data_IF_832509555922
#
_entry.id   IF_832509555922
#
_cell.length_a   1.000
_cell.length_b   1.000
_cell.length_c   1.000
_cell.angle_alpha   90.00
_cell.angle_beta   90.00
_cell.angle_gamma   90.00
#
_symmetry.space_group_name_H-M   'P 1'
#
loop_
_entity.id
_entity.type
_entity.pdbx_description
1 polymer ?
#
# COMPACT_ATOMS: atom_id res chain seq x y z
N UNK A 1 -3.70 -12.21 2.12
CA UNK A 1 -3.07 -10.80 1.02
C UNK A 1 -2.92 -10.77 0.28
N UNK A 2 -1.69 -11.54 -0.07
CA UNK A 2 -1.02 -11.88 -1.06
C UNK A 2 -0.97 -12.18 -2.45
N UNK A 3 -2.39 -13.15 -2.37
CA UNK A 3 -2.64 -14.05 -2.97
C UNK A 3 -3.60 -12.84 -4.39
N UNK A 4 -3.65 -11.55 -4.01
CA UNK A 4 -4.51 -10.58 -5.11
C UNK A 4 -3.09 -9.58 -5.51
N UNK A 5 -2.28 -9.91 -5.21
CA UNK A 5 -0.96 -8.89 -5.67
C UNK A 5 -0.48 -9.68 -7.26
N UNK A 6 0.04 -8.81 -7.99
CA UNK A 6 0.48 -9.34 -9.97
C UNK A 6 0.86 -10.57 -9.44
N UNK A 7 2.02 -11.08 -8.56
CA UNK A 7 3.17 -12.17 -8.49
C UNK A 7 1.58 -13.74 -7.90
N UNK A 8 0.82 -13.11 -7.37
CA UNK A 8 -0.41 -14.05 -6.88
C UNK A 8 -1.18 -14.52 -7.80
N UNK A 9 -1.39 -13.31 -8.80
CA UNK A 9 -2.53 -12.92 -9.88
C UNK A 9 -1.83 -14.36 -10.96
N UNK A 10 -0.60 -14.16 -10.95
CA UNK A 10 0.41 -14.39 -12.36
C UNK A 10 0.32 -15.87 -11.92
N UNK A 11 0.38 -16.39 -10.73
CA UNK A 11 0.46 -17.64 -9.75
C UNK A 11 -1.03 -18.65 -10.40
N UNK A 12 -2.14 -17.66 -9.86
CA UNK A 12 -3.13 -18.14 -9.90
C UNK A 12 -3.66 -18.35 -11.52
N UNK A 13 -3.12 -18.02 -12.41
CA UNK A 13 -3.08 -18.40 -13.67
C UNK A 13 -2.51 -19.46 -14.14
N UNK A 14 -1.22 -19.80 -13.88
CA UNK A 14 -0.42 -20.34 -14.59
C UNK A 14 -1.03 -21.75 -13.36
N UNK A 15 -1.72 -21.82 -12.31
CA UNK A 15 -1.93 -23.25 -12.20
C UNK A 15 -3.37 -23.24 -12.99
N UNK A 16 -4.25 -22.31 -12.94
CA UNK A 16 -5.45 -22.91 -14.06
C UNK A 16 -4.95 -23.66 -15.30
N UNK A 17 -3.85 -23.23 -16.04
CA UNK A 17 -3.20 -23.41 -16.95
C UNK A 17 -2.30 -25.15 -17.20
N UNK A 18 -2.42 -26.08 -15.82
CA UNK A 18 -1.62 -26.98 -15.67
C UNK A 18 -2.82 -27.96 -15.95
N UNK A 19 -1.99 -29.16 -16.91
CA UNK A 19 -2.49 -30.29 -17.21
C UNK A 19 -1.30 -31.47 -16.71
N UNK A 20 -2.30 -32.89 -16.42
CA UNK A 20 -3.67 -32.74 -15.73
C UNK A 20 -4.03 -31.75 -14.49
N UNK A 21 -5.03 -31.38 -14.15
CA UNK A 21 -5.60 -30.29 -13.33
C UNK A 21 -4.91 -30.91 -11.93
N UNK A 22 -4.58 -29.91 -11.33
CA UNK A 22 -4.29 -30.21 -9.94
C UNK A 22 -5.62 -30.74 -8.61
N UNK A 23 -5.06 -31.46 -8.12
CA UNK A 23 -6.59 -31.92 -6.90
C UNK A 23 -6.21 -30.47 -6.29
N UNK A 24 -7.81 -29.95 -5.34
CA UNK A 24 -7.63 -28.90 -4.71
C UNK A 24 -6.21 -29.11 -3.47
N UNK A 25 -6.19 -30.30 -2.93
CA UNK A 25 -5.14 -30.28 -2.09
C UNK A 25 -3.30 -29.73 -2.27
N UNK A 26 -3.52 -30.28 -3.53
CA UNK A 26 -2.31 -29.76 -4.17
C UNK A 26 -2.08 -28.22 -4.56
N UNK A 27 -2.94 -28.07 -5.18
CA UNK A 27 -3.00 -26.33 -5.11
C UNK A 27 -2.90 -25.35 -3.65
N UNK A 28 -3.58 -25.91 -2.34
CA UNK A 28 -3.63 -25.08 -1.58
C UNK A 28 -2.18 -25.68 -0.93
N UNK A 29 -1.57 -26.70 -1.39
CA UNK A 29 -0.19 -26.92 -0.84
C UNK A 29 0.47 -26.19 -1.72
N UNK A 30 0.64 -25.56 -2.54
CA UNK A 30 1.43 -24.56 -3.21
C UNK A 30 1.13 -22.84 -2.70
N UNK A 31 -0.26 -23.21 -2.62
CA UNK A 31 -0.54 -21.26 -2.11
C UNK A 31 0.00 -20.91 -0.68
N UNK A 32 0.55 -22.19 -0.49
CA UNK A 32 0.71 -22.16 1.48
C UNK A 32 2.15 -21.93 1.36
N UNK A 33 3.10 -22.27 0.33
CA UNK A 33 4.47 -22.49 0.48
C UNK A 33 4.71 -20.69 -0.39
N UNK A 34 3.93 -20.06 -1.80
CA UNK A 34 3.76 -19.03 -1.94
C UNK A 34 3.71 -17.74 -0.94
N UNK A 35 2.95 -18.18 -0.07
CA UNK A 35 2.38 -17.47 1.22
C UNK A 35 3.21 -16.81 2.03
N UNK A 36 4.39 -17.98 2.39
CA UNK A 36 5.55 -18.17 3.18
C UNK A 36 6.57 -17.72 2.79
N UNK A 37 6.54 -18.28 1.75
CA UNK A 37 7.51 -17.53 0.60
C UNK A 37 7.44 -15.94 0.67
N UNK A 38 6.19 -15.45 -0.08
CA UNK A 38 6.46 -13.63 -0.25
C UNK A 38 6.67 -13.37 1.40
N UNK A 39 5.83 -13.55 2.29
CA UNK A 39 6.38 -13.42 3.96
C UNK A 39 7.50 -13.05 4.20
N UNK A 40 7.95 -14.38 4.01
CA UNK A 40 9.43 -13.69 4.20
C UNK A 40 10.46 -12.90 3.26
N UNK A 41 10.14 -12.69 2.13
CA UNK A 41 10.75 -11.97 1.17
C UNK A 41 10.34 -10.74 1.37
N UNK A 42 9.24 -10.27 1.92
CA UNK A 42 8.77 -9.01 2.43
C UNK A 42 9.25 -8.64 3.75
N UNK A 43 9.37 -9.19 4.55
CA UNK A 43 10.00 -9.33 6.05
C UNK A 43 11.85 -9.04 6.07
N UNK A 44 12.55 -9.27 4.72
CA UNK A 44 13.81 -9.49 4.70
C UNK A 44 14.23 -8.27 3.96
N UNK A 45 12.72 -7.31 3.44
CA UNK A 45 13.06 -6.28 2.42
C UNK A 45 14.63 -4.98 3.20
N UNK A 46 14.85 -4.20 2.23
CA UNK A 46 15.78 -3.60 2.71
C UNK A 46 14.88 -2.20 3.22
N UNK A 47 15.93 -2.53 5.12
CA UNK A 47 15.34 -0.68 5.51
C UNK A 47 15.68 0.16 5.23
N UNK A 48 16.21 0.55 4.06
CA UNK A 48 16.53 1.97 3.10
C UNK A 48 15.57 2.24 2.57
N UNK A 49 14.87 1.14 1.97
CA UNK A 49 13.49 1.10 0.85
C UNK A 49 12.49 1.88 1.46
N UNK A 50 11.98 3.13 1.27
CA UNK A 50 10.92 3.79 2.02
C UNK A 50 10.02 4.37 1.17
N UNK A 51 8.36 4.30 1.63
CA UNK A 51 7.61 4.33 0.79
C UNK A 51 6.08 5.53 1.41
N UNK A 52 6.52 6.72 1.14
CA UNK A 52 5.36 7.51 2.01
C UNK A 52 4.64 7.62 0.65
N UNK A 53 2.82 7.91 1.45
CA UNK A 53 1.72 8.01 0.90
C UNK A 53 1.22 9.40 1.40
N UNK A 54 1.68 10.48 0.77
CA UNK A 54 0.58 11.83 0.51
C UNK A 54 -0.17 11.85 0.11
N UNK A 55 -1.46 12.53 0.99
CA UNK A 55 -2.43 12.92 0.54
C UNK A 55 -3.02 14.20 0.57
N UNK A 56 -3.81 14.86 -0.47
CA UNK A 56 -3.99 16.03 -0.22
C UNK A 56 -5.10 15.98 1.11
N UNK A 57 -4.74 17.46 1.38
CA UNK A 57 -5.72 17.76 2.79
C UNK A 57 -7.40 17.16 2.29
N UNK A 58 -8.15 17.02 3.37
CA UNK A 58 -9.62 16.35 3.49
C UNK A 58 -10.42 17.47 2.09
N UNK A 59 -10.90 17.64 0.88
CA UNK A 59 -11.62 18.38 0.81
C UNK A 59 -12.97 18.54 1.36
N UNK A 60 -13.45 18.86 2.57
CA UNK A 60 -14.46 19.25 3.02
C UNK A 60 -15.91 19.53 1.92
N UNK A 61 -16.18 18.27 1.70
CA UNK A 61 -17.00 18.98 0.62
C UNK A 61 -18.47 18.62 1.60
N UNK A 62 -18.94 19.55 0.66
CA UNK A 62 -20.46 20.13 2.05
C UNK A 62 -21.70 19.21 2.60
N UNK A 63 -21.33 18.17 3.96
CA UNK A 63 -22.53 18.03 4.15
C UNK A 63 -22.30 17.28 5.77
N UNK A 64 -23.06 18.29 6.12
CA UNK A 64 -23.33 17.68 7.94
C UNK A 64 -22.44 17.31 9.03
N UNK A 65 -21.45 18.11 9.19
CA UNK A 65 -20.94 18.85 10.58
C UNK A 65 -20.12 17.43 11.40
N UNK A 66 -19.16 17.12 11.39
CA UNK A 66 -18.15 17.10 12.57
C UNK A 66 -16.73 17.38 12.11
N UNK A 67 -16.79 18.18 12.92
CA UNK A 67 -15.01 18.83 12.79
C UNK A 67 -13.79 17.91 12.80
N UNK A 68 -12.72 18.29 12.10
CA UNK A 68 -12.14 17.22 12.06
C UNK A 68 -11.26 18.45 13.12
N UNK A 69 -10.81 18.12 14.21
CA UNK A 69 -9.34 18.97 14.84
C UNK A 69 -8.43 18.94 14.17
N UNK A 70 -8.03 20.16 14.23
CA UNK A 70 -6.64 20.71 13.78
C UNK A 70 -4.88 19.68 14.28
N UNK A 71 -4.17 20.29 13.20
CA UNK A 71 -2.31 20.51 12.85
C UNK A 71 -1.54 20.32 14.19
N UNK A 72 -1.19 19.04 13.55
CA UNK A 72 0.71 19.39 14.30
C UNK A 72 1.40 19.76 13.19
N UNK A 73 2.17 20.88 13.18
CA UNK A 73 3.21 21.38 12.33
C UNK A 73 4.39 20.51 12.19
N UNK A 74 4.56 20.03 11.07
CA UNK A 74 5.79 19.77 10.35
C UNK A 74 6.55 20.64 9.59
N UNK A 75 7.74 21.11 10.61
CA UNK A 75 8.71 22.23 10.24
C UNK A 75 8.84 21.84 8.79
N UNK A 76 8.69 22.21 7.99
CA UNK A 76 9.51 22.36 6.19
C UNK A 76 11.07 23.29 6.95
N UNK A 77 11.74 22.28 7.24
CA UNK A 77 13.42 22.48 6.47
C UNK A 77 13.39 23.03 5.23
N UNK A 78 13.98 24.43 4.85
CA UNK A 78 14.11 25.10 3.93
C UNK A 78 15.71 24.82 3.38
N UNK A 79 16.09 24.33 2.19
CA UNK A 79 17.91 24.57 1.62
C UNK A 79 17.21 25.44 0.32
N UNK A 80 18.47 26.09 0.79
CA UNK A 80 18.97 27.39 -0.05
C UNK A 80 19.31 27.48 -1.74
N UNK A 81 19.48 28.11 -2.54
CA UNK A 81 18.69 28.28 -3.89
C UNK A 81 20.18 27.38 -4.43
N UNK A 82 19.99 27.18 -5.94
CA UNK A 82 20.86 27.72 -7.04
C UNK A 82 19.97 27.84 -8.07
N UNK A 83 20.31 28.33 -8.81
CA UNK A 83 20.04 29.14 -10.38
C UNK A 83 20.58 28.23 -11.15
N UNK A 84 19.31 28.01 -12.43
CA UNK A 84 19.56 28.70 -13.83
C UNK A 84 19.32 27.12 -14.95
N UNK A 85 18.76 27.35 -15.36
CA UNK A 85 19.00 26.98 -16.68
C UNK A 85 19.48 25.83 -17.15
N UNK A 86 18.52 24.71 -18.06
CA UNK A 86 18.79 24.64 -19.53
C UNK A 86 17.80 23.50 -19.98
N UNK A 87 17.50 23.95 -21.25
CA UNK A 87 16.84 23.31 -22.03
C UNK A 87 17.26 22.22 -22.90
N UNK A 88 16.85 21.31 -23.15
CA UNK A 88 17.11 20.47 -24.23
C UNK A 88 16.11 19.47 -24.96
N UNK A 89 15.63 19.70 -26.39
CA UNK A 89 14.42 19.07 -26.69
C UNK A 89 14.86 17.80 -27.10
N UNK A 90 14.03 16.59 -27.14
CA UNK A 90 14.63 15.72 -27.56
C UNK A 90 12.70 15.06 -28.63
N UNK A 91 13.19 14.95 -29.92
CA UNK A 91 12.93 14.73 -31.35
C UNK A 91 11.82 13.41 -30.95
N UNK A 92 10.23 14.13 -31.60
CA UNK A 92 9.56 13.27 -31.71
C UNK A 92 9.76 12.17 -32.61
N UNK A 93 9.58 10.75 -32.10
CA UNK A 93 9.09 9.62 -32.86
C UNK A 93 7.94 9.09 -33.54
N UNK A 94 7.26 9.20 -34.20
CA UNK A 94 6.22 8.40 -34.34
C UNK A 94 5.95 6.75 -34.05
N UNK A 95 5.35 6.25 -33.15
CA UNK A 95 5.06 4.84 -33.28
C UNK A 95 3.70 4.38 -33.39
N UNK A 96 3.78 3.10 -34.34
CA UNK A 96 2.55 2.71 -34.91
C UNK A 96 1.19 2.92 -34.62
N UNK A 97 0.06 3.08 -35.44
CA UNK A 97 -1.19 2.68 -35.15
C UNK A 97 -1.53 1.63 -34.95
N UNK A 98 -1.57 0.92 -34.00
CA UNK A 98 -2.32 -0.45 -33.25
C UNK A 98 -3.42 -0.48 -33.31
N UNK A 99 -4.38 -0.81 -33.98
CA UNK A 99 -5.81 -0.79 -34.24
C UNK A 99 -6.14 -1.86 -33.23
N UNK A 100 -6.47 -1.62 -31.42
CA UNK A 100 -7.36 -2.57 -30.58
C UNK A 100 -8.84 -1.63 -30.80
N UNK A 101 -9.86 -2.19 -30.79
CA UNK A 101 -11.18 -1.77 -30.98
C UNK A 101 -11.69 -1.10 -29.40
N UNK A 102 -11.90 -0.52 -29.67
CA UNK A 102 -12.62 0.31 -28.22
C UNK A 102 -13.16 -0.67 -27.58
N UNK A 103 -12.46 -1.49 -26.83
CA UNK A 103 -14.12 -2.31 -25.49
C UNK A 103 -14.90 -0.76 -24.78
N UNK A 104 -16.29 -0.99 -24.78
CA UNK A 104 -17.24 0.07 -24.20
C UNK A 104 -16.75 0.83 -23.28
N UNK A 105 -16.01 1.98 -22.86
CA UNK A 105 -15.88 3.21 -22.05
C UNK A 105 -17.53 3.41 -20.74
N UNK A 106 -17.38 2.24 -20.10
CA UNK A 106 -18.32 2.63 -18.94
C UNK A 106 -18.26 4.14 -18.63
N UNK A 107 -19.53 4.70 -18.24
CA UNK A 107 -19.51 5.89 -17.54
C UNK A 107 -18.46 6.14 -16.59
N UNK A 108 -17.67 7.22 -16.28
CA UNK A 108 -17.00 7.28 -15.23
C UNK A 108 -17.50 7.42 -13.94
N UNK A 109 -16.84 6.64 -13.07
CA UNK A 109 -17.69 6.03 -11.98
C UNK A 109 -17.90 7.41 -10.87
N UNK A 110 -19.06 8.03 -10.63
CA UNK A 110 -19.11 9.22 -9.98
C UNK A 110 -18.98 9.53 -8.43
N UNK A 111 -17.90 10.01 -8.23
CA UNK A 111 -17.49 9.74 -6.55
C UNK A 111 -17.72 11.13 -6.14
N UNK A 112 -18.37 12.14 -6.43
CA UNK A 112 -18.75 13.04 -6.03
C UNK A 112 -19.11 13.33 -4.37
N UNK A 113 -20.06 12.39 -4.27
CA UNK A 113 -20.58 11.85 -2.88
C UNK A 113 -19.69 11.61 -1.99
N UNK A 114 -18.64 11.03 -2.25
CA UNK A 114 -18.09 10.31 -1.43
C UNK A 114 -16.93 11.15 -0.68
N UNK A 115 -16.98 11.31 0.80
CA UNK A 115 -15.51 11.93 1.62
C UNK A 115 -14.09 10.72 1.71
N UNK A 116 -13.72 11.77 1.31
CA UNK A 116 -12.11 10.91 1.71
C UNK A 116 -11.38 10.87 2.46
N UNK A 117 -10.22 10.32 2.94
CA UNK A 117 -10.45 8.89 2.83
C UNK A 117 -11.72 8.28 3.20
N UNK A 118 -11.94 6.59 2.65
CA UNK A 118 -12.95 5.94 3.55
C UNK A 118 -12.24 4.56 3.93
N UNK A 119 -12.27 4.48 4.84
CA UNK A 119 -11.50 3.01 5.58
C UNK A 119 -12.89 2.12 6.44
N UNK A 120 -11.95 0.68 6.32
CA UNK A 120 -12.80 -0.17 7.39
C UNK A 120 -12.19 -1.17 8.05
N UNK A 121 -12.51 -1.94 9.01
CA UNK A 121 -12.31 -3.17 9.30
C UNK A 121 -12.61 -3.86 9.42
N UNK A 122 -12.11 -4.74 9.12
CA UNK A 122 -12.57 -6.39 8.74
C UNK A 122 -12.16 -7.56 9.30
N UNK A 123 -12.01 -8.13 10.10
CA UNK A 123 -11.41 -9.60 10.32
C UNK A 123 -9.72 -9.20 10.05
N UNK A 124 -9.35 -8.75 11.47
CA UNK A 124 -8.31 -8.04 11.84
C UNK A 124 -7.26 -7.23 10.33
N UNK A 125 -8.11 -7.23 9.40
CA UNK A 125 -7.46 -6.48 8.03
C UNK A 125 -8.32 -4.98 8.02
N UNK A 126 -7.46 -4.00 8.07
CA UNK A 126 -7.67 -2.98 7.98
C UNK A 126 -7.62 -2.44 5.99
N UNK A 127 -8.42 -1.98 5.40
CA UNK A 127 -8.44 -1.39 4.23
C UNK A 127 -8.77 -0.06 4.29
N UNK A 128 -8.31 0.66 3.65
CA UNK A 128 -7.90 2.34 3.10
C UNK A 128 -8.53 2.45 1.88
N UNK A 129 -9.23 3.63 1.12
CA UNK A 129 -9.21 3.65 -0.04
C UNK A 129 -8.94 5.54 0.15
N UNK A 130 -8.24 5.65 -0.76
CA UNK A 130 -7.51 7.07 -1.06
C UNK A 130 -7.73 8.01 -2.51
N UNK A 131 -8.24 8.99 -2.36
CA UNK A 131 -8.38 9.83 -3.68
C UNK A 131 -7.13 10.57 -3.80
N UNK A 132 -6.82 10.80 -4.98
CA UNK A 132 -5.71 11.42 -5.02
C UNK A 132 -4.65 11.67 -4.79
N UNK A 133 -4.25 10.67 -4.00
CA UNK A 133 -2.76 10.71 -3.52
C UNK A 133 -1.58 10.35 -4.28
N UNK A 134 -0.33 11.06 -4.03
CA UNK A 134 0.87 10.93 -4.23
C UNK A 134 1.68 10.04 -3.50
N UNK A 135 2.28 8.95 -4.31
CA UNK A 135 3.29 8.06 -4.00
C UNK A 135 4.73 8.59 -3.97
N UNK A 136 4.99 8.56 -2.88
CA UNK A 136 6.96 8.61 -2.89
C UNK A 136 7.51 7.62 -2.73
N UNK A 137 8.18 6.88 -3.56
CA UNK A 137 8.89 5.66 -3.56
C UNK A 137 10.40 6.03 -3.21
N UNK A 138 11.02 5.77 -2.30
CA UNK A 138 12.83 6.22 -2.24
C UNK A 138 12.92 4.97 -1.92
N UNK A 139 14.70 4.65 -2.70
CA UNK A 139 15.18 3.20 -3.26
C UNK A 139 16.40 3.21 -2.01
N UNK A 140 17.07 2.55 -2.00
CA UNK A 140 18.30 2.15 -1.25
C UNK A 140 19.15 3.07 -1.78
N UNK A 141 19.93 3.52 -2.50
CA UNK A 141 20.47 4.49 -3.21
C UNK A 141 19.76 5.93 -2.60
N UNK A 142 18.81 6.44 -2.06
CA UNK A 142 18.32 7.44 -1.47
C UNK A 142 17.40 8.26 -2.82
N UNK A 143 17.25 7.84 -4.14
CA UNK A 143 17.21 8.22 -5.09
C UNK A 143 15.20 8.18 -4.95
N UNK A 144 14.30 9.30 -5.16
CA UNK A 144 13.27 9.05 -5.18
C UNK A 144 12.33 9.16 -5.89
N UNK A 145 11.63 8.79 -6.11
CA UNK A 145 10.31 9.09 -7.45
C UNK A 145 8.92 9.66 -6.70
N UNK A 146 8.21 10.07 -7.59
CA UNK A 146 7.07 10.88 -6.78
C UNK A 146 5.87 10.35 -8.32
N UNK A 147 4.31 9.48 -7.66
CA UNK A 147 3.47 8.33 -8.25
C UNK A 147 2.35 9.40 -7.83
N UNK A 148 1.75 9.85 -8.81
CA UNK A 148 0.57 10.53 -8.95
C UNK A 148 -0.78 9.07 -9.24
N UNK A 149 -1.46 9.52 -8.35
CA UNK A 149 -2.59 8.37 -8.83
C UNK A 149 -4.15 8.76 -8.39
N UNK A 150 -4.78 8.09 -9.13
CA UNK A 150 -6.10 8.76 -9.07
C UNK A 150 -7.15 8.43 -7.72
N UNK A 151 -6.84 7.15 -7.47
CA UNK A 151 -7.11 6.46 -6.30
C UNK A 151 -5.59 5.60 -6.01
N UNK A 152 -6.21 5.40 -4.64
CA UNK A 152 -5.02 4.05 -3.80
C UNK A 152 -5.68 3.07 -2.82
N UNK A 153 -5.77 1.96 -3.22
CA UNK A 153 -6.54 1.02 -2.09
C UNK A 153 -4.91 0.38 -1.41
N UNK A 154 -5.63 0.21 0.06
CA UNK A 154 -4.26 0.31 0.60
C UNK A 154 -4.97 -1.27 1.94
N UNK A 155 -4.34 -2.04 1.73
CA UNK A 155 -4.78 -3.48 2.53
C UNK A 155 -3.62 -3.54 3.53
N UNK A 156 -3.87 -3.32 5.28
CA UNK A 156 -3.02 -3.42 6.05
C UNK A 156 -3.15 -4.77 7.35
N UNK A 157 -2.77 -5.27 7.70
CA UNK A 157 -2.97 -6.78 8.63
C UNK A 157 -1.40 -6.41 9.79
N UNK A 158 -1.99 -6.30 10.52
CA UNK A 158 -1.36 -5.42 12.24
C UNK A 158 -0.25 -7.02 11.97
N UNK A 159 1.01 -6.85 12.02
CA UNK A 159 1.77 -8.13 12.31
C UNK A 159 2.51 -8.28 13.64
N UNK A 160 1.82 -6.96 14.61
CA UNK A 160 2.51 -7.23 16.39
C UNK A 160 1.36 -8.35 16.68
N UNK A 161 0.08 -8.25 16.30
CA UNK A 161 -0.84 -8.59 16.99
C UNK A 161 -0.89 -10.79 16.61
N UNK A 162 0.31 -11.14 16.94
CA UNK A 162 -0.17 -12.33 17.17
C UNK A 162 0.20 -12.51 18.44
N UNK A 163 -1.03 -13.55 18.50
CA UNK A 163 -1.70 -14.31 19.78
C UNK A 163 -0.50 -15.06 20.18
N UNK A 164 0.80 -14.26 21.53
CA UNK A 164 1.87 -15.53 21.70
C UNK A 164 2.54 -14.44 22.93
N UNK A 165 2.33 -12.80 22.65
CA UNK A 165 3.09 -11.83 23.06
C UNK A 165 2.55 -11.45 24.65
N UNK A 166 1.95 -11.86 25.47
CA UNK A 166 1.48 -11.77 26.95
C UNK A 166 1.47 -12.77 27.23
N UNK A 167 2.80 -13.00 27.87
CA UNK A 167 3.02 -13.70 29.35
C UNK A 167 3.08 -12.50 30.30
N UNK A 168 1.89 -12.67 31.27
CA UNK A 168 1.53 -12.18 32.61
C UNK A 168 3.11 -12.36 33.35
N UNK A 169 3.89 -10.75 33.27
CA UNK A 169 5.20 -10.99 33.88
C UNK A 169 5.11 -11.19 35.51
N UNK A 170 4.92 -12.25 36.06
CA UNK A 170 4.84 -12.81 37.74
C UNK A 170 5.57 -11.66 38.48
N UNK A 171 5.19 -10.63 39.48
CA UNK A 171 4.73 -10.02 40.15
C UNK A 171 5.87 -10.66 41.03
N UNK A 172 7.29 -10.94 42.02
CA UNK A 172 7.66 -11.48 42.10
C UNK A 172 7.87 -10.21 43.60
N UNK A 173 6.66 -10.84 44.43
CA UNK A 173 6.26 -9.54 45.69
C UNK A 173 8.05 -9.95 46.34
N UNK A 174 8.73 -9.22 46.66
CA UNK A 174 9.63 -9.68 47.95
C UNK A 174 9.18 -9.33 49.40
N UNK A 175 8.99 -10.62 50.01
CA UNK A 175 8.60 -10.54 51.09
C UNK A 175 10.10 -10.25 52.29
N UNK A 176 9.65 -8.70 52.63
CA UNK A 176 11.44 -8.24 53.13
C UNK A 176 11.17 -9.49 54.76
N UNK A 177 11.98 -10.26 55.43
CA UNK A 177 12.53 -9.91 56.33
C UNK A 177 12.17 -9.13 57.79
N UNK A 178 11.74 -8.58 58.43
CA UNK A 178 11.91 -8.45 59.66
C UNK A 178 11.77 -9.27 61.06
N UNK A 179 12.52 -9.91 61.48
CA UNK A 179 12.67 -10.05 62.48
C UNK A 179 13.37 -8.62 63.75
#
# INVERSE_FOLDING_TARGET
>A
MYRESIAGLALAAALAEIQPALTPRQEEAIWRVFNAAVQAAVADAPLMSHISVQTPPPSSVGGGGYAAVTSVTSELYVPAGAEDGSKIDVEERAVGKSTAAPQEGGAPFDDSHIAFPVYRLVDDEWTLLLKDPTVVVRNELGVSEKIQLDYLRVRLKDIGAQAGATQPKQARAMRQHRT
#
